data_IF_730989915223
#
_entry.id   IF_730989915223
#
_cell.length_a   1.000
_cell.length_b   1.000
_cell.length_c   1.000
_cell.angle_alpha   90.00
_cell.angle_beta   90.00
_cell.angle_gamma   90.00
#
_symmetry.space_group_name_H-M   'P 1'
#
loop_
_entity.id
_entity.type
_entity.pdbx_description
1 polymer ?
#
# COMPACT_ATOMS: atom_id res chain seq x y z
N UNK A 1 -4.79 -1.99 -31.82
CA UNK A 1 -4.05 -1.85 -30.41
C UNK A 1 -3.31 -0.66 -30.90
N UNK A 2 -3.38 0.68 -30.04
CA UNK A 2 -2.18 1.21 -29.97
C UNK A 2 -0.84 1.26 -29.07
N UNK A 3 0.02 1.61 -30.00
CA UNK A 3 1.09 1.35 -29.90
C UNK A 3 1.58 1.47 -27.80
N UNK A 4 2.96 1.22 -27.69
CA UNK A 4 2.74 1.52 -26.06
C UNK A 4 3.50 2.83 -26.14
N UNK A 5 4.35 2.99 -26.60
CA UNK A 5 4.91 4.82 -26.63
C UNK A 5 3.61 5.33 -26.82
N UNK A 6 2.63 5.43 -27.54
CA UNK A 6 1.43 6.40 -27.49
C UNK A 6 0.37 7.06 -26.17
N UNK A 7 0.67 5.57 -24.96
CA UNK A 7 -0.08 5.91 -24.11
C UNK A 7 0.45 6.66 -22.70
N UNK A 8 -0.40 7.02 -21.71
CA UNK A 8 -0.15 7.78 -21.00
C UNK A 8 0.13 7.05 -19.73
N UNK A 9 1.55 6.99 -19.35
CA UNK A 9 2.15 6.69 -18.18
C UNK A 9 2.59 7.71 -16.70
N UNK A 10 2.77 6.95 -15.85
CA UNK A 10 3.96 7.20 -14.61
C UNK A 10 4.75 6.31 -13.99
N UNK A 11 6.01 6.80 -14.15
CA UNK A 11 7.22 6.20 -13.25
C UNK A 11 6.64 5.85 -12.07
N UNK A 12 6.99 4.91 -11.04
CA UNK A 12 7.07 4.78 -9.57
C UNK A 12 7.91 6.16 -9.41
N UNK A 13 7.06 6.63 -8.22
CA UNK A 13 8.35 7.38 -7.30
C UNK A 13 9.25 6.87 -6.41
N UNK A 14 9.56 5.56 -6.44
CA UNK A 14 10.58 5.26 -6.10
C UNK A 14 11.78 4.65 -6.76
N UNK A 15 12.01 5.07 -7.98
CA UNK A 15 12.46 4.82 -9.40
C UNK A 15 14.22 5.72 -9.12
N UNK A 16 14.63 5.18 -8.72
CA UNK A 16 16.41 5.59 -8.86
C UNK A 16 16.42 5.56 -10.11
N UNK A 17 16.79 6.78 -11.30
CA UNK A 17 17.58 6.11 -12.37
C UNK A 17 19.28 6.56 -12.59
N UNK A 18 19.37 5.65 -13.16
CA UNK A 18 21.17 5.70 -13.25
C UNK A 18 21.54 5.36 -14.73
N UNK A 19 22.62 6.32 -15.28
CA UNK A 19 22.68 5.59 -16.74
C UNK A 19 24.17 5.29 -17.01
N UNK A 20 24.27 4.54 -17.66
CA UNK A 20 25.88 3.60 -18.11
C UNK A 20 25.94 3.74 -19.80
N UNK A 21 27.25 3.13 -19.81
CA UNK A 21 27.65 3.22 -21.56
C UNK A 21 26.44 1.90 -21.60
N UNK A 22 26.31 1.00 -21.52
CA UNK A 22 25.81 -0.22 -21.40
C UNK A 22 24.15 -0.25 -21.43
N UNK A 23 23.26 0.93 -21.03
CA UNK A 23 22.20 1.22 -20.49
C UNK A 23 21.48 2.15 -19.89
N UNK A 24 20.47 1.71 -19.21
CA UNK A 24 19.58 2.11 -18.01
C UNK A 24 19.08 1.67 -17.09
N UNK A 25 20.22 1.93 -15.81
CA UNK A 25 19.42 1.08 -14.40
C UNK A 25 18.57 1.76 -13.68
N UNK A 26 17.43 1.14 -13.33
CA UNK A 26 16.25 1.19 -12.32
C UNK A 26 16.64 0.79 -11.37
N UNK A 27 17.12 1.70 -10.03
CA UNK A 27 16.98 0.63 -8.98
C UNK A 27 15.56 1.62 -7.91
N UNK A 28 15.21 0.25 -7.45
CA UNK A 28 14.47 0.51 -6.44
C UNK A 28 15.12 -0.27 -4.95
N UNK A 29 14.14 0.18 -3.60
CA UNK A 29 14.87 -0.71 -2.56
C UNK A 29 14.45 -2.29 -2.89
N UNK A 30 14.00 -2.91 -3.41
CA UNK A 30 13.56 -4.22 -3.57
C UNK A 30 13.79 -4.89 -5.16
N UNK A 31 14.30 -4.00 -5.93
CA UNK A 31 14.71 -4.78 -7.27
C UNK A 31 15.42 -3.41 -8.17
N UNK A 32 16.43 -4.52 -9.28
CA UNK A 32 17.18 -3.56 -10.11
C UNK A 32 16.72 -4.43 -11.39
N UNK A 33 16.52 -2.96 -12.29
CA UNK A 33 16.08 -3.63 -13.75
C UNK A 33 16.83 -2.39 -14.59
N UNK A 34 17.88 -3.56 -15.16
CA UNK A 34 18.76 -3.00 -16.48
C UNK A 34 18.07 -2.81 -17.65
N UNK A 35 17.68 -2.04 -17.93
CA UNK A 35 17.02 -1.51 -19.82
C UNK A 35 18.74 -1.39 -20.14
N UNK A 36 19.27 -2.22 -21.07
CA UNK A 36 19.68 -2.73 -22.36
C UNK A 36 19.49 -1.66 -23.95
N UNK A 37 20.44 -0.67 -23.62
CA UNK A 37 19.26 0.02 -25.16
C UNK A 37 20.68 1.21 -25.69
N UNK A 38 20.97 1.23 -26.82
CA UNK A 38 21.92 2.05 -27.53
C UNK A 38 21.42 3.28 -27.32
N UNK A 39 20.83 4.00 -26.67
CA UNK A 39 20.13 5.52 -26.19
C UNK A 39 19.73 5.37 -25.20
N UNK A 40 20.83 5.31 -24.20
CA UNK A 40 20.73 5.57 -22.54
C UNK A 40 20.63 6.44 -22.08
N UNK A 41 21.31 7.88 -23.40
CA UNK A 41 20.53 8.89 -22.45
C UNK A 41 19.40 9.49 -22.73
N UNK A 42 18.55 9.23 -23.33
CA UNK A 42 17.52 9.19 -23.97
C UNK A 42 16.31 8.45 -23.29
N UNK A 43 16.78 7.10 -23.30
CA UNK A 43 16.18 6.34 -22.08
C UNK A 43 15.89 6.95 -20.86
N UNK A 44 17.18 7.99 -20.32
CA UNK A 44 17.14 8.46 -18.77
C UNK A 44 16.19 9.72 -18.95
N UNK A 45 16.40 10.33 -20.11
CA UNK A 45 15.33 11.67 -19.84
C UNK A 45 13.97 10.80 -20.31
N UNK A 46 13.37 10.22 -20.62
CA UNK A 46 11.96 9.93 -20.93
C UNK A 46 11.48 9.24 -19.70
N UNK A 47 12.25 8.43 -18.98
CA UNK A 47 12.08 8.32 -17.57
C UNK A 47 11.79 8.66 -16.42
N UNK A 48 13.05 9.45 -16.73
CA UNK A 48 13.14 11.07 -15.61
C UNK A 48 11.73 12.29 -15.97
N UNK A 49 11.05 11.70 -16.81
CA UNK A 49 10.08 13.28 -17.51
C UNK A 49 8.95 12.23 -16.70
N UNK A 50 8.93 11.34 -17.44
CA UNK A 50 7.52 10.16 -16.61
C UNK A 50 7.82 10.00 -15.14
N UNK A 51 8.45 10.16 -13.98
CA UNK A 51 8.48 10.97 -12.84
C UNK A 51 7.10 11.66 -12.63
N UNK A 52 6.59 12.07 -13.99
CA UNK A 52 5.35 12.86 -13.96
C UNK A 52 4.46 12.32 -15.36
N UNK A 53 3.19 12.33 -15.23
CA UNK A 53 2.30 11.58 -15.88
C UNK A 53 2.53 11.98 -17.23
N UNK A 54 3.01 11.14 -18.13
CA UNK A 54 3.26 11.87 -19.92
C UNK A 54 3.46 10.65 -21.06
N UNK A 55 2.89 11.00 -21.99
CA UNK A 55 3.26 9.47 -23.38
C UNK A 55 4.71 10.00 -24.46
N UNK A 56 5.21 8.73 -23.93
CA UNK A 56 6.48 8.33 -24.39
C UNK A 56 6.51 8.88 -25.74
N UNK A 57 6.00 8.49 -26.51
CA UNK A 57 5.91 8.95 -28.22
C UNK A 57 6.20 10.63 -28.24
N UNK A 58 5.36 11.68 -27.58
CA UNK A 58 5.31 13.23 -27.29
C UNK A 58 6.78 13.81 -26.79
N UNK A 59 7.18 12.61 -25.74
CA UNK A 59 8.33 13.13 -24.95
C UNK A 59 9.46 12.41 -26.01
N UNK A 60 9.89 11.34 -26.52
CA UNK A 60 10.94 10.99 -27.58
C UNK A 60 10.97 12.15 -28.86
N UNK A 61 10.00 12.33 -29.52
CA UNK A 61 9.56 13.33 -30.71
C UNK A 61 10.11 14.20 -30.05
N UNK A 62 10.10 15.52 -28.26
CA UNK A 62 10.49 16.45 -28.56
C UNK A 62 12.53 16.15 -28.52
N UNK A 63 12.61 15.10 -28.01
CA UNK A 63 13.88 15.02 -27.88
C UNK A 63 14.42 14.43 -29.34
N UNK A 64 13.84 14.46 -30.53
CA UNK A 64 14.31 14.65 -32.12
C UNK A 64 14.24 12.61 -32.41
N UNK A 65 13.54 12.17 -31.88
CA UNK A 65 13.24 10.28 -31.71
C UNK A 65 11.78 10.18 -32.51
N UNK A 66 11.62 9.92 -33.66
CA UNK A 66 10.52 9.92 -34.41
C UNK A 66 10.31 7.93 -34.13
N UNK A 67 11.49 7.03 -34.06
CA UNK A 67 10.72 5.85 -34.32
C UNK A 67 10.84 5.51 -32.38
N UNK A 68 9.79 4.85 -31.98
CA UNK A 68 9.20 5.21 -30.55
C UNK A 68 8.79 3.49 -30.42
N UNK A 69 8.57 2.73 -31.42
CA UNK A 69 8.58 1.69 -30.85
C UNK A 69 9.89 0.77 -30.38
N UNK A 70 11.12 1.16 -30.57
CA UNK A 70 12.20 0.73 -30.09
C UNK A 70 12.29 1.02 -28.83
N UNK A 71 11.28 1.68 -27.95
CA UNK A 71 11.23 1.83 -26.61
C UNK A 71 10.21 0.82 -26.11
N UNK A 72 9.27 0.49 -26.62
CA UNK A 72 8.25 -0.76 -26.19
C UNK A 72 8.73 -2.00 -25.50
N UNK A 73 9.99 -2.35 -25.51
CA UNK A 73 10.58 -3.34 -24.43
C UNK A 73 10.97 -3.34 -23.36
N UNK A 74 11.12 -1.72 -23.20
CA UNK A 74 11.58 -1.21 -21.87
C UNK A 74 10.43 -0.76 -21.32
N UNK A 75 9.20 -0.64 -21.98
CA UNK A 75 8.04 0.16 -21.75
C UNK A 75 7.50 -1.13 -20.83
N UNK A 76 7.60 -2.09 -21.61
CA UNK A 76 7.05 -3.49 -21.19
C UNK A 76 7.87 -4.07 -19.92
N UNK A 77 8.85 -4.16 -20.18
CA UNK A 77 9.56 -4.48 -18.52
C UNK A 77 9.04 -3.80 -17.67
N UNK A 78 9.14 -2.72 -17.47
CA UNK A 78 8.21 -1.75 -16.55
C UNK A 78 7.21 -2.08 -16.00
N UNK A 79 6.03 -2.20 -16.65
CA UNK A 79 5.21 -2.43 -16.47
C UNK A 79 5.02 -3.70 -16.28
N UNK A 80 5.29 -4.49 -16.61
CA UNK A 80 5.72 -5.78 -15.79
C UNK A 80 6.31 -6.38 -14.82
N UNK A 81 7.44 -5.18 -14.19
CA UNK A 81 7.81 -4.93 -12.54
C UNK A 81 7.00 -4.33 -12.07
N UNK A 82 5.40 -3.51 -12.93
CA UNK A 82 4.84 -2.71 -11.57
C UNK A 82 5.29 -1.47 -11.53
N UNK A 83 6.83 -0.98 -11.77
CA UNK A 83 7.40 0.11 -11.97
C UNK A 83 6.90 1.48 -12.66
N UNK A 84 5.94 0.77 -13.78
CA UNK A 84 5.35 1.81 -14.77
C UNK A 84 3.75 2.00 -14.99
N UNK A 85 3.10 2.75 -14.33
CA UNK A 85 1.54 2.57 -14.68
C UNK A 85 0.99 3.15 -15.79
N UNK A 86 0.02 2.84 -16.21
CA UNK A 86 -0.78 3.14 -17.93
C UNK A 86 -1.92 3.75 -17.01
N UNK A 87 -1.89 5.10 -17.07
CA UNK A 87 -2.71 5.46 -16.43
C UNK A 87 -4.16 5.73 -16.25
N UNK A 88 -4.49 5.27 -18.11
CA UNK A 88 -5.66 4.71 -18.86
C UNK A 88 -5.75 3.80 -18.93
N UNK A 89 -5.15 2.75 -18.24
CA UNK A 89 -5.39 1.35 -18.90
C UNK A 89 -6.82 0.48 -18.49
N UNK A 90 -7.30 1.47 -17.02
CA UNK A 90 -8.25 0.68 -16.51
C UNK A 90 -9.49 1.62 -17.25
N UNK A 91 -9.62 3.07 -17.48
CA UNK A 91 -10.41 3.67 -18.52
C UNK A 91 -10.86 3.01 -19.15
N UNK A 92 -9.81 2.25 -19.99
CA UNK A 92 -9.97 1.58 -21.64
C UNK A 92 -10.42 0.36 -21.05
N UNK A 93 -10.21 -0.08 -20.21
CA UNK A 93 -11.47 -1.51 -19.92
C UNK A 93 -12.69 -1.01 -20.17
N UNK A 94 -12.94 -2.81 -21.16
CA UNK A 94 -14.77 -2.93 -21.63
C UNK A 94 -15.42 -4.55 -20.82
N UNK A 95 -14.34 -4.81 -20.38
CA UNK A 95 -14.75 -6.01 -19.52
C UNK A 95 -14.81 -6.15 -17.91
N UNK A 96 -15.48 -6.48 -16.92
CA UNK A 96 -15.03 -6.89 -15.66
C UNK A 96 -13.89 -7.11 -15.19
N UNK A 97 -13.23 -8.22 -15.86
CA UNK A 97 -12.00 -8.39 -15.75
C UNK A 97 -10.69 -7.88 -16.46
N UNK A 98 -10.85 -6.92 -17.28
CA UNK A 98 -9.72 -5.52 -17.87
C UNK A 98 -9.88 -4.84 -16.78
N UNK A 99 -10.75 -4.52 -15.61
CA UNK A 99 -11.32 -3.62 -14.84
C UNK A 99 -10.34 -3.82 -13.63
N UNK A 100 -10.72 -5.19 -13.18
CA UNK A 100 -10.22 -6.12 -12.26
C UNK A 100 -8.91 -5.45 -11.85
N UNK A 101 -8.53 -6.04 -13.31
CA UNK A 101 -6.75 -6.46 -13.26
C UNK A 101 -6.21 -5.20 -13.89
N UNK A 102 -6.93 -3.89 -14.29
CA UNK A 102 -6.15 -2.46 -14.95
C UNK A 102 -5.98 -1.63 -12.94
N UNK A 103 -7.02 -1.93 -12.24
CA UNK A 103 -7.78 -1.51 -10.91
C UNK A 103 -6.11 -1.98 -10.42
N UNK A 104 -6.28 -3.74 -9.73
CA UNK A 104 -5.01 -3.96 -9.05
C UNK A 104 -3.99 -4.07 -9.98
N UNK A 105 -3.43 -3.87 -10.30
CA UNK A 105 -2.36 -3.10 -10.90
C UNK A 105 -2.13 -1.75 -10.76
N UNK A 106 -2.99 -0.98 -10.87
CA UNK A 106 -2.89 -0.05 -10.20
C UNK A 106 -2.49 0.03 -8.34
N UNK A 107 -3.24 -0.83 -7.64
CA UNK A 107 -3.21 -0.83 -6.34
C UNK A 107 -1.58 -1.14 -6.33
N UNK A 108 -0.92 -2.64 -6.89
CA UNK A 108 0.32 -2.97 -6.75
C UNK A 108 1.16 -1.34 -7.22
N UNK A 109 0.86 -0.94 -8.09
CA UNK A 109 1.67 0.49 -8.42
C UNK A 109 2.14 1.50 -7.28
N UNK A 110 0.98 1.60 -6.81
CA UNK A 110 0.90 2.86 -5.57
C UNK A 110 1.07 1.90 -4.35
N UNK A 111 0.96 0.68 -4.14
CA UNK A 111 1.54 0.17 -2.84
C UNK A 111 3.28 -0.13 -2.76
N UNK A 112 3.85 0.12 -3.95
CA UNK A 112 5.28 -0.09 -3.94
C UNK A 112 6.01 1.16 -2.85
N UNK A 113 5.76 2.04 -3.55
CA UNK A 113 5.68 3.28 -2.50
C UNK A 113 5.88 3.13 -0.53
N UNK A 114 4.98 2.71 -0.02
CA UNK A 114 4.61 2.17 1.00
C UNK A 114 5.85 1.07 1.95
N UNK A 115 6.19 0.26 1.18
CA UNK A 115 7.84 -0.56 1.69
C UNK A 115 8.88 0.41 1.07
N UNK A 116 9.37 1.65 0.34
CA UNK A 116 10.04 1.99 0.19
C UNK A 116 10.60 3.20 1.45
N UNK A 117 9.42 3.34 2.05
CA UNK A 117 9.79 4.44 3.28
C UNK A 117 11.04 4.07 4.01
N UNK A 118 11.68 5.20 4.67
CA UNK A 118 12.73 5.00 5.65
C UNK A 118 12.76 3.95 6.69
N UNK A 119 11.31 3.98 7.12
CA UNK A 119 10.93 3.47 8.16
C UNK A 119 11.53 1.37 8.03
N UNK A 120 10.98 1.34 6.63
CA UNK A 120 11.20 -0.51 6.68
C UNK A 120 12.56 -0.47 5.98
N UNK A 121 13.36 0.25 5.52
CA UNK A 121 14.78 0.26 5.68
C UNK A 121 15.81 -0.03 6.85
N UNK A 122 15.32 0.78 7.84
CA UNK A 122 15.99 1.02 9.06
C UNK A 122 15.39 -0.48 9.94
N UNK A 123 14.28 -1.10 9.84
CA UNK A 123 13.89 -2.16 9.92
C UNK A 123 14.48 -3.67 9.78
N UNK A 124 14.33 -3.41 8.28
CA UNK A 124 15.00 -4.82 7.73
C UNK A 124 16.81 -4.96 7.98
N UNK A 125 17.06 -4.08 8.29
CA UNK A 125 18.76 -3.78 8.30
C UNK A 125 19.40 -3.46 9.85
N UNK A 126 17.89 -3.52 10.97
CA UNK A 126 18.08 -3.88 12.64
C UNK A 126 18.77 -2.38 12.71
N UNK A 127 18.36 -1.75 11.91
CA UNK A 127 19.09 0.13 12.49
C UNK A 127 17.77 0.59 13.09
N UNK A 128 16.55 0.12 13.53
CA UNK A 128 15.20 1.26 14.25
C UNK A 128 15.32 1.48 15.34
N UNK A 129 15.40 2.23 15.93
CA UNK A 129 15.60 2.44 17.31
C UNK A 129 14.23 1.31 18.29
N UNK A 130 14.42 0.86 19.98
CA UNK A 130 13.50 0.42 20.49
C UNK A 130 12.09 1.54 20.18
N UNK A 131 12.08 1.98 20.65
CA UNK A 131 10.81 3.24 20.53
C UNK A 131 10.37 3.27 19.29
N UNK A 132 10.88 3.30 18.15
CA UNK A 132 10.52 2.88 16.73
C UNK A 132 9.80 1.56 16.36
N UNK A 133 10.66 0.60 16.65
CA UNK A 133 9.78 -0.60 16.45
C UNK A 133 9.09 -1.07 17.18
N UNK A 134 8.64 -0.61 18.89
CA UNK A 134 7.21 -1.13 19.57
C UNK A 134 6.02 -0.05 18.92
N UNK A 135 6.46 1.17 18.66
CA UNK A 135 5.65 2.40 18.26
C UNK A 135 5.20 2.13 17.26
N UNK A 136 6.00 1.18 16.18
CA UNK A 136 5.03 0.67 14.82
C UNK A 136 3.60 -0.52 15.51
N UNK A 137 3.92 -1.35 16.70
CA UNK A 137 3.26 -2.09 17.04
C UNK A 137 1.75 -1.46 18.02
N UNK A 138 2.38 -0.29 18.83
CA UNK A 138 1.35 0.40 18.74
C UNK A 138 0.33 1.19 17.69
N UNK A 139 0.99 1.79 17.20
CA UNK A 139 0.14 2.40 15.74
C UNK A 139 -0.57 1.29 15.11
N UNK A 140 0.08 0.16 14.74
CA UNK A 140 -0.92 -1.05 14.11
C UNK A 140 -1.55 -1.59 15.13
N UNK A 141 -1.65 -2.14 16.15
CA UNK A 141 -2.59 -2.00 16.72
C UNK A 141 -4.09 -1.12 16.55
N UNK A 142 -3.65 0.24 16.74
CA UNK A 142 -4.59 1.31 16.82
C UNK A 142 -4.99 1.08 15.15
N UNK A 143 -4.71 0.78 13.93
CA UNK A 143 -4.66 1.07 12.48
C UNK A 143 -5.77 -0.15 12.62
N UNK A 144 -5.39 -1.86 13.39
CA UNK A 144 -6.18 -2.64 12.77
C UNK A 144 -7.55 -3.23 14.08
N UNK A 145 -7.63 -1.92 14.92
CA UNK A 145 -8.26 -2.40 15.97
C UNK A 145 -9.64 -1.33 15.58
N UNK A 146 -9.14 -0.03 14.74
CA UNK A 146 -10.15 0.74 13.86
C UNK A 146 -11.26 -0.29 12.64
N UNK A 147 -10.53 -1.01 12.28
CA UNK A 147 -11.68 -1.86 11.40
C UNK A 147 -13.08 -2.27 12.21
N UNK A 148 -13.36 -2.23 13.44
CA UNK A 148 -14.62 -1.68 14.28
C UNK A 148 -15.31 -0.38 13.99
N UNK A 149 -14.48 0.53 13.79
CA UNK A 149 -14.90 1.88 13.44
C UNK A 149 -15.49 2.16 11.96
N UNK A 150 -14.28 1.46 10.87
CA UNK A 150 -15.13 2.12 9.47
C UNK A 150 -15.66 0.58 9.19
N UNK A 151 -15.27 -0.54 9.40
CA UNK A 151 -16.20 -1.52 8.30
C UNK A 151 -17.96 -1.73 8.59
N UNK A 152 -18.36 -1.73 10.02
CA UNK A 152 -20.13 -1.42 10.36
C UNK A 152 -20.28 -0.40 9.26
N UNK A 153 -19.86 0.46 9.48
CA UNK A 153 -20.15 2.24 8.18
C UNK A 153 -19.92 1.25 6.91
N UNK A 154 -19.06 0.82 6.34
CA UNK A 154 -19.02 0.16 5.11
C UNK A 154 -20.47 -0.43 4.81
N UNK A 155 -20.62 -1.51 5.71
CA UNK A 155 -21.73 -2.40 5.48
C UNK A 155 -23.21 -1.26 5.35
N UNK A 156 -23.01 -0.39 6.52
CA UNK A 156 -24.47 0.38 6.67
C UNK A 156 -24.10 1.28 5.38
N UNK A 157 -23.67 1.91 4.83
CA UNK A 157 -23.53 2.51 3.63
C UNK A 157 -23.13 1.81 2.69
N UNK A 158 -23.41 0.83 2.26
CA UNK A 158 -23.42 -0.05 0.89
C UNK A 158 -24.77 -0.13 0.71
N UNK A 159 -25.14 0.55 -0.30
CA UNK A 159 -27.00 1.12 -1.02
C UNK A 159 -27.06 0.42 -2.00
N UNK A 160 -26.37 0.47 -2.76
CA UNK A 160 -26.86 0.41 -4.58
C UNK A 160 -26.74 -1.13 -4.76
N UNK A 161 -25.58 -1.32 -4.56
CA UNK A 161 -24.92 -2.63 -4.65
C UNK A 161 -25.14 -3.72 -3.42
N UNK A 162 -26.06 -4.10 -2.81
CA UNK A 162 -26.33 -4.94 -2.10
C UNK A 162 -26.37 -6.35 -1.90
N UNK A 163 -26.05 -6.77 -3.42
CA UNK A 163 -25.06 -8.18 -3.42
C UNK A 163 -23.77 -8.09 -2.61
N UNK A 164 -22.91 -7.19 -2.42
CA UNK A 164 -21.93 -6.97 -1.76
C UNK A 164 -21.84 -6.67 0.32
N UNK A 165 -23.67 -6.32 0.24
CA UNK A 165 -23.47 -6.91 2.13
C UNK A 165 -22.97 -7.80 2.19
N UNK A 166 -23.41 -9.09 1.90
CA UNK A 166 -22.81 -10.36 2.43
C UNK A 166 -21.75 -10.57 3.27
N UNK A 167 -20.66 -10.81 1.17
CA UNK A 167 -19.17 -10.21 1.53
C UNK A 167 -18.69 -9.60 2.67
N UNK A 168 -18.83 -8.28 2.52
CA UNK A 168 -18.65 -6.78 3.56
C UNK A 168 -18.92 -8.02 4.82
N UNK A 169 -20.06 -8.09 5.43
CA UNK A 169 -20.31 -8.66 6.68
C UNK A 169 -19.52 -9.52 7.07
N UNK A 170 -19.37 -10.57 6.09
CA UNK A 170 -18.56 -11.69 6.27
C UNK A 170 -17.16 -11.34 6.47
N UNK A 171 -16.50 -10.14 5.99
CA UNK A 171 -14.95 -9.82 6.15
C UNK A 171 -15.06 -9.14 7.49
N UNK A 172 -16.14 -8.60 7.77
CA UNK A 172 -16.04 -7.70 9.49
C UNK A 172 -15.67 -8.64 10.20
N UNK A 173 -16.54 -9.73 9.78
CA UNK A 173 -16.57 -10.64 11.72
C UNK A 173 -15.36 -11.41 11.92
N UNK A 174 -14.52 -11.48 10.18
CA UNK A 174 -12.90 -11.96 10.22
C UNK A 174 -11.85 -10.87 10.75
N UNK A 175 -12.55 -9.90 10.67
CA UNK A 175 -11.50 -8.57 10.80
C UNK A 175 -11.40 -8.63 12.58
N UNK A 176 -12.64 -8.50 12.92
CA UNK A 176 -13.63 -7.42 14.53
C UNK A 176 -12.60 -8.09 16.04
N UNK A 177 -11.86 -8.90 15.54
CA UNK A 177 -11.33 -9.41 16.77
C UNK A 177 -9.62 -9.41 16.42
N UNK A 178 -9.04 -8.52 15.32
CA UNK A 178 -7.71 -9.06 15.13
C UNK A 178 -6.74 -7.79 15.84
N UNK A 179 -7.58 -6.89 16.43
CA UNK A 179 -6.89 -5.95 17.40
C UNK A 179 -6.25 -6.34 18.63
N UNK A 180 -7.07 -7.53 19.35
CA UNK A 180 -6.88 -8.53 20.22
C UNK A 180 -5.55 -9.28 20.04
N UNK A 181 -5.42 -9.77 18.48
CA UNK A 181 -3.72 -10.65 18.33
C UNK A 181 -2.70 -9.72 18.42
N UNK A 182 -2.98 -8.25 18.28
CA UNK A 182 -1.90 -7.53 18.46
C UNK A 182 -1.51 -6.84 20.20
N UNK A 183 -2.69 -6.76 20.80
CA UNK A 183 -2.67 -6.56 21.99
C UNK A 183 -2.12 -7.34 22.83
N UNK A 184 -2.41 -8.57 22.83
CA UNK A 184 -1.51 -9.83 23.38
C UNK A 184 0.13 -10.15 22.96
N UNK A 185 0.27 -9.57 21.55
CA UNK A 185 1.46 -9.40 21.16
C UNK A 185 2.69 -8.39 22.12
N UNK A 186 1.99 -7.33 22.06
CA UNK A 186 2.57 -5.96 22.93
C UNK A 186 2.88 -6.57 24.12
N UNK A 187 1.84 -6.94 25.21
CA UNK A 187 1.67 -7.19 26.69
C UNK A 187 2.93 -8.28 26.55
N UNK A 188 3.28 -9.92 25.60
CA UNK A 188 4.34 -10.57 25.77
C UNK A 188 5.70 -9.45 25.11
N UNK A 189 5.75 -8.17 25.01
CA UNK A 189 6.88 -7.43 25.34
C UNK A 189 7.32 -6.72 26.05
N UNK A 190 6.52 -6.84 27.49
CA UNK A 190 6.02 -6.13 28.10
C UNK A 190 5.64 -4.86 28.59
N UNK A 191 4.43 -4.60 27.41
CA UNK A 191 3.72 -3.56 27.30
C UNK A 191 2.30 -3.58 27.59
N UNK A 192 2.06 -3.17 28.65
CA UNK A 192 0.83 -3.18 29.38
C UNK A 192 -0.52 -2.91 28.48
N UNK A 193 -1.45 -3.62 28.64
CA UNK A 193 -2.81 -3.54 27.64
C UNK A 193 -3.55 -1.97 28.12
N UNK A 194 -3.66 -1.55 29.17
CA UNK A 194 -4.28 -0.63 29.28
C UNK A 194 -3.34 0.79 29.17
N UNK A 195 -2.36 0.70 28.77
CA UNK A 195 -0.86 1.69 28.49
C UNK A 195 -0.83 1.83 26.89
N UNK A 196 -1.56 1.12 26.00
CA UNK A 196 -2.02 1.00 24.42
C UNK A 196 -3.40 1.46 24.40
N UNK A 197 -4.06 1.05 25.21
CA UNK A 197 -5.40 1.48 25.04
C UNK A 197 -5.68 3.10 25.53
N UNK A 198 -4.71 3.61 26.58
CA UNK A 198 -5.20 4.97 26.85
C UNK A 198 -4.30 5.59 26.12
N UNK A 199 -3.19 5.00 25.00
CA UNK A 199 -3.13 5.99 24.81
C UNK A 199 -3.32 6.40 22.88
N UNK A 200 -3.36 7.65 22.68
CA UNK A 200 -4.06 8.17 21.39
C UNK A 200 -3.33 7.84 20.62
N UNK A 201 -4.12 7.14 19.08
CA UNK A 201 -2.94 7.13 18.12
C UNK A 201 -2.63 8.25 17.05
N UNK A 202 -1.08 8.15 16.62
CA UNK A 202 -0.20 9.61 16.22
C UNK A 202 -1.45 10.10 15.36
N UNK A 203 -1.01 11.75 14.97
CA UNK A 203 -2.08 12.28 13.89
C UNK A 203 -2.16 11.78 12.77
N UNK A 204 -0.72 11.07 12.39
CA UNK A 204 -1.15 10.42 11.20
C UNK A 204 -1.91 9.23 11.07
N UNK A 205 -1.46 8.39 12.00
CA UNK A 205 -2.33 7.41 12.24
C UNK A 205 -3.87 7.34 12.42
N UNK A 206 -4.08 8.15 13.06
CA UNK A 206 -5.54 8.92 12.98
C UNK A 206 -6.36 9.34 11.83
N UNK A 207 -5.62 10.07 10.60
CA UNK A 207 -5.36 10.59 9.83
C UNK A 207 -5.62 9.41 8.73
N UNK A 208 -4.98 8.40 8.76
CA UNK A 208 -5.50 7.19 7.96
C UNK A 208 -6.55 6.49 8.64
N UNK A 209 -6.91 6.72 9.54
CA UNK A 209 -8.32 5.58 10.46
C UNK A 209 -9.71 6.70 10.01
N UNK A 210 -9.60 7.85 9.73
CA UNK A 210 -10.38 9.63 9.70
C UNK A 210 -10.64 8.82 8.02
N UNK A 211 -9.87 8.65 7.21
CA UNK A 211 -9.97 8.72 5.76
C UNK A 211 -10.98 7.18 5.97
N UNK A 212 -10.16 5.99 6.04
CA UNK A 212 -11.16 5.29 5.81
C UNK A 212 -12.60 5.09 6.15
N UNK A 213 -13.34 6.06 7.27
CA UNK A 213 -14.66 5.93 7.77
C UNK A 213 -15.04 6.92 6.95
N UNK A 214 -14.52 7.97 6.25
CA UNK A 214 -14.84 8.99 5.22
C UNK A 214 -15.04 8.08 3.69
N UNK A 215 -14.31 7.14 3.67
CA UNK A 215 -14.27 5.80 2.36
C UNK A 215 -15.66 5.09 2.56
N UNK A 216 -16.00 4.64 4.32
CA UNK A 216 -16.83 3.76 4.12
C UNK A 216 -18.27 4.46 4.34
N UNK A 217 -18.46 6.25 4.77
CA UNK A 217 -19.39 6.88 4.79
C UNK A 217 -19.98 7.06 3.37
N UNK A 218 -19.10 7.42 2.34
CA UNK A 218 -19.11 7.53 0.66
C UNK A 218 -19.64 6.24 0.12
N UNK A 219 -19.91 5.18 0.25
CA UNK A 219 -20.30 4.18 -0.34
C UNK A 219 -19.36 3.11 -0.41
N UNK A 220 -20.09 1.83 -0.53
CA UNK A 220 -19.33 0.36 -1.17
C UNK A 220 -18.03 0.67 -2.45
N UNK A 221 -18.40 1.53 -3.23
CA UNK A 221 -16.82 2.07 -4.45
C UNK A 221 -15.92 2.36 -2.84
N UNK A 222 -16.31 3.50 -2.94
CA UNK A 222 -14.66 4.19 -2.40
C UNK A 222 -14.20 2.97 -0.99
N UNK A 223 -15.39 2.31 -0.30
CA UNK A 223 -14.90 1.68 0.76
C UNK A 223 -14.53 0.00 -0.36
N UNK A 224 -14.55 -0.48 -0.96
CA UNK A 224 -14.18 -1.89 -1.01
C UNK A 224 -12.97 -1.01 -1.75
N UNK A 225 -12.54 -0.43 -2.92
CA UNK A 225 -11.79 -0.04 -3.10
C UNK A 225 -10.67 0.58 -2.44
N UNK A 226 -10.90 0.58 -0.83
CA UNK A 226 -9.28 0.77 0.15
C UNK A 226 -8.84 -0.42 0.56
N UNK A 227 -9.22 -1.63 0.32
CA UNK A 227 -8.67 -3.17 0.38
C UNK A 227 -8.14 -3.40 -0.42
N UNK A 228 -8.33 -2.76 -1.87
CA UNK A 228 -7.18 -3.60 -2.93
C UNK A 228 -5.63 -2.98 -2.52
N UNK A 229 -5.89 -1.51 -1.58
CA UNK A 229 -4.49 -1.13 -0.90
C UNK A 229 -3.94 -1.78 0.03
N UNK A 230 -4.65 -2.02 0.88
CA UNK A 230 -4.95 -2.97 2.43
C UNK A 230 -4.52 -3.83 2.29
N UNK A 231 -4.70 -5.01 1.06
CA UNK A 231 -4.62 -6.71 0.91
C UNK A 231 -4.32 -6.70 -0.63
N UNK A 232 -3.44 -5.68 -0.66
CA UNK A 232 -2.50 -5.82 -2.15
C UNK A 232 -1.39 -7.42 -2.05
N UNK A 233 -2.06 -8.41 -3.24
CA UNK A 233 -1.41 -9.31 -3.74
C UNK A 233 0.14 -8.72 -3.92
N UNK A 234 0.68 -8.28 -3.43
CA UNK A 234 2.15 -7.53 -4.28
C UNK A 234 2.84 -8.78 -4.48
N UNK A 235 2.77 -9.78 -3.41
CA UNK A 235 3.46 -11.02 -3.49
C UNK A 235 2.35 -12.12 -2.75
N UNK A 236 2.48 -13.05 -3.48
CA UNK A 236 2.14 -14.61 -2.64
C UNK A 236 3.16 -14.68 -1.40
N UNK A 237 2.37 -14.18 -0.48
CA UNK A 237 3.12 -14.77 0.65
C UNK A 237 2.95 -16.10 1.37
N UNK A 238 4.48 -16.78 0.84
CA UNK A 238 3.70 -18.37 1.08
C UNK A 238 4.05 -18.81 2.92
N UNK A 239 4.04 -19.19 3.29
CA UNK A 239 4.41 -19.44 4.98
C UNK A 239 6.19 -19.83 5.15
N UNK A 240 6.86 -20.17 4.40
CA UNK A 240 7.76 -19.72 4.49
C UNK A 240 8.50 -18.50 4.33
N UNK A 241 8.09 -17.54 3.12
CA UNK A 241 8.29 -16.31 3.63
C UNK A 241 8.07 -15.58 4.25
N UNK A 242 7.09 -15.53 5.16
CA UNK A 242 6.07 -15.37 6.17
C UNK A 242 7.52 -15.81 7.37
N UNK A 243 7.82 -16.51 7.61
CA UNK A 243 8.74 -17.31 8.84
C UNK A 243 9.72 -16.57 8.70
N UNK A 244 10.58 -16.79 7.30
CA UNK A 244 12.02 -16.29 7.27
C UNK A 244 12.29 -14.33 7.44
N UNK A 245 10.74 -14.03 7.02
CA UNK A 245 11.01 -12.14 7.54
C UNK A 245 11.00 -12.32 8.82
N UNK A 246 9.66 -12.32 9.83
CA UNK A 246 9.62 -12.71 10.94
C UNK A 246 10.57 -13.12 11.66
N UNK A 247 11.22 -14.61 11.06
CA UNK A 247 12.62 -14.71 11.65
C UNK A 247 13.64 -13.57 11.97
N UNK A 248 13.98 -12.89 11.41
CA UNK A 248 15.10 -12.54 10.51
C UNK A 248 14.34 -10.78 11.61
N UNK A 249 13.61 -10.31 11.69
CA UNK A 249 13.06 -9.32 12.53
C UNK A 249 12.99 -9.53 14.04
N UNK A 250 12.76 -10.81 14.43
CA UNK A 250 13.33 -11.20 15.84
C UNK A 250 14.51 -11.63 16.17
N UNK A 251 15.46 -12.10 15.19
CA UNK A 251 17.17 -11.79 15.16
C UNK A 251 17.43 -10.82 15.67
N UNK A 252 16.89 -9.22 14.83
CA UNK A 252 17.18 -8.11 14.97
C UNK A 252 16.70 -7.57 16.21
N UNK A 253 15.54 -7.67 16.98
CA UNK A 253 14.88 -6.89 17.79
C UNK A 253 14.08 -8.37 19.07
N UNK A 254 14.85 -8.89 19.54
CA UNK A 254 14.69 -10.26 20.33
C UNK A 254 13.50 -9.58 21.54
N UNK A 255 13.75 -8.01 22.24
CA UNK A 255 12.48 -7.93 23.11
C UNK A 255 11.65 -7.85 22.20
N UNK A 256 11.09 -7.37 20.64
CA UNK A 256 9.85 -7.40 20.22
C UNK A 256 9.77 -8.70 19.86
N UNK A 257 9.56 -9.55 20.02
CA UNK A 257 9.35 -11.04 19.78
C UNK A 257 7.99 -11.17 19.32
N UNK A 258 7.73 -11.19 21.03
CA UNK A 258 5.81 -11.13 20.80
C UNK A 258 5.18 -10.22 19.83
N UNK A 259 5.73 -8.91 19.82
CA UNK A 259 4.89 -8.04 18.65
C UNK A 259 4.90 -8.80 17.47
N UNK A 260 6.38 -9.08 17.05
CA UNK A 260 6.33 -9.92 15.68
C UNK A 260 5.75 -11.26 15.79
N UNK A 261 5.74 -11.96 16.56
CA UNK A 261 4.68 -13.56 16.99
C UNK A 261 3.27 -13.00 16.55
N UNK A 262 2.49 -11.68 17.12
CA UNK A 262 1.45 -11.40 16.77
C UNK A 262 1.10 -10.84 15.46
N UNK A 263 2.53 -10.52 14.31
CA UNK A 263 2.25 -10.22 13.10
C UNK A 263 2.36 -11.06 12.31
N UNK A 264 3.61 -12.22 12.56
CA UNK A 264 2.99 -13.16 11.82
C UNK A 264 1.73 -13.82 11.59
N UNK A 265 1.39 -14.42 12.80
CA UNK A 265 -0.27 -14.99 13.04
C UNK A 265 -1.31 -14.04 12.44
N UNK A 266 -1.16 -12.66 12.43
CA UNK A 266 -2.15 -12.26 11.19
C UNK A 266 -2.12 -12.14 10.11
N UNK A 267 -0.74 -12.26 9.31
CA UNK A 267 -0.75 -12.00 8.18
C UNK A 267 -0.54 -13.85 7.50
N UNK A 268 -0.55 -14.85 8.59
CA UNK A 268 -0.65 -16.17 8.27
C UNK A 268 -2.30 -16.10 7.81
N UNK A 269 -2.92 -15.74 9.19
CA UNK A 269 -4.48 -15.72 8.53
C UNK A 269 -5.11 -15.22 7.64
N UNK A 270 -4.46 -14.04 7.51
CA UNK A 270 -4.78 -13.75 5.91
C UNK A 270 -4.71 -14.54 4.70
N UNK A 271 -3.33 -15.40 4.79
CA UNK A 271 -3.48 -15.82 4.16
C UNK A 271 -4.24 -17.36 3.94
N UNK A 272 -4.66 -17.67 5.15
CA UNK A 272 -5.34 -18.96 4.90
C UNK A 272 -6.95 -18.56 4.98
N UNK A 273 -7.38 -17.71 4.61
CA UNK A 273 -8.77 -16.98 4.66
C UNK A 273 -8.85 -16.82 3.09
N UNK A 274 -7.57 -16.46 2.04
CA UNK A 274 -7.59 -16.20 1.34
C UNK A 274 -7.86 -14.95 0.56
N UNK A 275 -7.40 -14.03 1.27
CA UNK A 275 -7.90 -11.99 1.66
C UNK A 275 -7.34 -11.68 0.41
N UNK A 276 -6.79 -12.35 -0.61
CA UNK A 276 -5.78 -11.99 -2.04
C UNK A 276 -7.44 -11.89 -2.71
N UNK A 277 -8.22 -12.66 -2.46
CA UNK A 277 -9.95 -12.53 -3.12
C UNK A 277 -10.26 -11.10 -2.40
N UNK A 278 -10.37 -9.97 -2.16
CA UNK A 278 -10.94 -8.77 -1.79
C UNK A 278 -12.28 -8.99 -1.53
N UNK A 279 -13.25 -8.05 -1.10
CA UNK A 279 -14.42 -7.24 -1.43
C UNK A 279 -14.32 -6.84 -2.81
N UNK A 280 -12.99 -6.01 -2.83
CA UNK A 280 -12.63 -5.18 -3.98
C UNK A 280 -12.81 -6.25 -5.25
N UNK A 281 -12.68 -7.18 -5.45
CA UNK A 281 -12.71 -8.30 -6.31
C UNK A 281 -14.12 -8.63 -7.11
N UNK A 282 -14.74 -8.84 -5.69
CA UNK A 282 -16.20 -8.56 -5.67
C UNK A 282 -16.80 -7.58 -6.50
N UNK A 283 -16.57 -6.25 -6.13
CA UNK A 283 -16.66 -5.55 -6.61
C UNK A 283 -16.61 -4.79 -8.42
N UNK A 284 -15.83 -5.89 -8.61
CA UNK A 284 -15.52 -5.29 -10.18
C UNK A 284 -15.40 -6.22 -10.82
N UNK A 285 -15.89 -7.67 -10.06
CA UNK A 285 -16.41 -8.52 -10.89
C UNK A 285 -18.03 -9.05 -10.81
N UNK A 286 -19.05 -9.15 -9.51
CA UNK A 286 -19.77 -9.12 -9.38
C UNK A 286 -20.84 -8.14 -9.79
N UNK A 287 -20.68 -7.06 -10.11
CA UNK A 287 -21.61 -6.16 -10.23
C UNK A 287 -21.50 -5.28 -11.30
N UNK A 288 -22.33 -4.16 -11.89
CA UNK A 288 -22.34 -3.71 -12.67
C UNK A 288 -20.98 -3.49 -13.43
N UNK A 289 -20.82 -3.36 -14.51
CA UNK A 289 -19.08 -2.99 -15.27
C UNK A 289 -19.33 -1.45 -14.85
N UNK A 290 -17.85 -1.07 -14.01
CA UNK A 290 -18.33 0.37 -13.38
C UNK A 290 -18.13 1.34 -14.71
N UNK A 291 -18.38 2.54 -14.35
CA UNK A 291 -18.42 3.25 -14.97
C UNK A 291 -17.26 4.49 -15.48
N UNK A 292 -17.29 5.01 -16.25
CA UNK A 292 -15.59 6.10 -16.71
C UNK A 292 -15.29 6.53 -15.27
N UNK A 293 -16.75 7.58 -14.54
CA UNK A 293 -16.48 8.45 -13.24
C UNK A 293 -16.47 7.52 -12.35
N UNK A 294 -16.90 6.86 -12.04
CA UNK A 294 -16.81 5.25 -10.93
C UNK A 294 -14.85 4.35 -10.86
N UNK A 295 -14.44 4.41 -12.16
CA UNK A 295 -12.63 4.06 -12.14
C UNK A 295 -12.15 4.98 -12.22
N UNK A 296 -12.52 6.72 -12.35
CA UNK A 296 -11.71 7.49 -11.79
C UNK A 296 -11.41 8.31 -10.49
N UNK A 297 -12.53 7.50 -9.54
CA UNK A 297 -13.04 7.51 -8.36
C UNK A 297 -11.92 6.30 -7.62
N UNK A 298 -11.65 5.27 -8.06
CA UNK A 298 -11.67 4.07 -7.76
C UNK A 298 -9.48 4.39 -8.07
N UNK A 299 -9.46 4.79 -8.91
CA UNK A 299 -8.03 5.04 -8.95
C UNK A 299 -7.51 6.46 -7.91
N UNK A 300 -8.43 7.58 -7.56
CA UNK A 300 -8.05 8.15 -6.77
C UNK A 300 -8.42 7.89 -5.66
N UNK A 301 -9.10 6.90 -4.75
CA UNK A 301 -9.32 6.42 -3.43
C UNK A 301 -7.77 5.15 -3.50
N UNK A 302 -7.05 4.45 -4.25
CA UNK A 302 -6.28 3.77 -4.46
C UNK A 302 -5.03 4.69 -4.18
N UNK A 303 -4.48 5.11 -4.98
CA UNK A 303 -3.72 6.12 -5.10
C UNK A 303 -3.80 7.10 -3.76
N UNK A 304 -4.89 8.17 -3.23
CA UNK A 304 -4.99 8.57 -2.00
C UNK A 304 -4.33 7.80 -0.50
N UNK A 305 -5.17 6.55 -0.76
CA UNK A 305 -5.04 5.71 0.39
C UNK A 305 -3.43 5.22 0.40
N UNK A 306 -2.67 4.51 -0.56
CA UNK A 306 -1.17 4.42 -0.60
C UNK A 306 -0.69 5.56 -0.24
N UNK A 307 -0.89 7.00 -0.24
CA UNK A 307 -0.15 8.00 0.42
C UNK A 307 -0.49 8.26 1.79
N UNK A 308 -1.89 7.91 2.07
CA UNK A 308 -2.01 7.87 3.86
C UNK A 308 -1.10 6.47 4.59
N UNK A 309 -1.03 5.43 3.59
CA UNK A 309 -0.36 4.97 4.21
C UNK A 309 1.48 5.56 4.32
N UNK A 310 2.08 6.06 3.21
CA UNK A 310 3.47 6.45 3.28
C UNK A 310 3.39 7.52 4.58
N UNK A 311 2.70 8.48 4.76
CA UNK A 311 2.28 9.24 5.83
C UNK A 311 1.87 8.82 7.18
N UNK A 312 1.59 7.42 7.35
CA UNK A 312 1.22 6.47 8.56
C UNK A 312 2.79 6.21 8.70
N UNK A 313 3.77 5.36 8.60
CA UNK A 313 5.16 5.21 8.14
C UNK A 313 5.95 6.08 8.30
N UNK A 314 5.89 7.27 7.60
CA UNK A 314 6.71 8.65 7.84
C UNK A 314 6.54 9.22 9.30
N UNK A 315 5.41 9.39 9.57
CA UNK A 315 4.35 9.16 11.38
C UNK A 315 5.75 8.58 12.34
N UNK A 316 5.67 7.37 11.99
CA UNK A 316 6.26 6.65 13.06
C UNK A 316 7.39 6.94 12.81
N UNK A 317 8.31 6.68 12.33
CA UNK A 317 9.55 6.97 11.74
C UNK A 317 10.31 8.01 12.50
N UNK A 318 9.54 9.31 12.27
CA UNK A 318 9.99 10.60 13.00
C UNK A 318 9.55 10.70 14.23
N UNK A 319 8.18 10.65 14.50
CA UNK A 319 7.69 10.36 15.81
C UNK A 319 8.53 9.69 17.00
N UNK A 320 9.11 8.53 16.90
CA UNK A 320 9.76 7.84 18.01
C UNK A 320 10.98 7.88 17.72
N UNK A 321 11.25 7.97 16.43
CA UNK A 321 12.58 8.49 16.70
C UNK A 321 13.27 9.70 17.73
N UNK A 322 12.53 10.60 17.56
CA UNK A 322 12.81 11.77 18.75
C UNK A 322 12.92 11.25 19.90
N UNK A 323 12.15 10.38 20.39
CA UNK A 323 12.13 9.99 21.73
C UNK A 323 12.74 8.78 22.11
N UNK A 324 13.78 9.27 23.43
CA UNK A 324 14.85 8.24 23.76
C UNK A 324 14.64 7.33 24.60
N UNK A 325 12.82 7.68 25.49
CA UNK A 325 12.41 6.79 26.36
C UNK A 325 10.88 6.24 25.33
N UNK A 326 10.40 4.96 25.51
CA UNK A 326 9.67 4.48 24.85
C UNK A 326 8.36 4.54 25.55
N UNK A 327 7.60 5.57 25.93
CA UNK A 327 6.25 5.61 26.90
C UNK A 327 5.19 5.63 25.94
N UNK A 328 3.89 4.91 25.96
CA UNK A 328 2.65 5.07 25.35
C UNK A 328 2.50 6.33 25.63
N UNK A 329 1.56 7.18 24.68
CA UNK A 329 1.43 8.48 24.57
C UNK A 329 0.27 8.57 25.37
N UNK A 330 0.52 9.55 26.43
CA UNK A 330 -0.38 9.87 27.98
C UNK A 330 -1.65 9.97 26.89
N UNK A 331 -2.66 9.80 27.35
CA UNK A 331 -3.87 10.47 27.28
C UNK A 331 -3.48 11.89 27.61
N UNK A 332 -4.13 12.92 27.15
CA UNK A 332 -4.42 13.98 27.21
C UNK A 332 -5.51 13.66 28.44
N UNK A 333 -5.14 14.29 29.67
CA UNK A 333 -5.28 14.97 30.95
C UNK A 333 -6.46 15.88 30.70
N UNK A 334 -7.81 15.85 30.33
CA UNK A 334 -8.33 16.95 29.90
C UNK A 334 -9.32 17.47 31.42
N UNK A 335 -8.87 16.56 32.42
CA UNK A 335 -9.39 16.73 33.73
C UNK A 335 -8.88 18.18 33.94
N UNK A 336 -10.06 19.80 33.76
CA UNK A 336 -9.23 21.00 34.13
C UNK A 336 -9.54 21.94 32.87
N UNK A 337 -9.91 21.54 31.76
CA UNK A 337 -10.23 22.20 30.69
C UNK A 337 -11.70 22.55 30.48
N UNK A 338 -12.24 22.26 31.72
CA UNK A 338 -14.39 22.54 31.42
C UNK A 338 -14.33 23.16 32.75
#
# INVERSE_FOLDING_TARGET
MSALAERRYVLSPSCRIQTSAAGVLINTSEEEVLIETQYPRQVSVLLATLQKSGCPAEILLQQGIAQTDMFDPALLTLLESDLLLDVERSCRANTHQEVNDALLAEARFWTKPIFAQPFWDKLRSGQSSPSQVVGWGVEFYHFVDAANDYMPLGLAHTRELRQLRAPIARHYIEEMNHGRIFLEGLARCGIPHESVLAAPPLPHTRALINQLIEYAYEGELAYTCSFAVMQPGLTQSSSAVLEAFYGQLKAYYPYASGMFDAFHRHASLDVELGHEQTVFTRLCLDGPLLAPAQIRRASTVIRNLAESFMLFFEGIDTCYAATERFSPRRALQLEGLI
#
